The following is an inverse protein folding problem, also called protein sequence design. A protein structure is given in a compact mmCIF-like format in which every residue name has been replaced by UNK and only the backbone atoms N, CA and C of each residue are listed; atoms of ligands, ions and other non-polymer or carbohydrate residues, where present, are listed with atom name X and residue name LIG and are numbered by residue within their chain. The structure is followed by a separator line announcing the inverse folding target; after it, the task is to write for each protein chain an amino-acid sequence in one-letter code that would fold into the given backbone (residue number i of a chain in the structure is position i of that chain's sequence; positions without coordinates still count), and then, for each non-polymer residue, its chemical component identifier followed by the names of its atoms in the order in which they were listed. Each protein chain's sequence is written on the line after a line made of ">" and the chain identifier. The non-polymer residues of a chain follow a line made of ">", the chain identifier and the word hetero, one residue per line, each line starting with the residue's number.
data_IF_137863305389
#
_entry.id   IF_137863305389
#
_cell.length_a   1.000
_cell.length_b   1.000
_cell.length_c   1.000
_cell.angle_alpha   90.00
_cell.angle_beta   90.00
_cell.angle_gamma   90.00
#
_symmetry.space_group_name_H-M   'P 1'
#
loop_
_entity.id
_entity.type
_entity.pdbx_description
1 polymer ?
#
# COMPACT_ATOMS: atom_id res chain seq x y z
N UNK A 1 -17.06 -11.15 11.82
CA UNK A 1 -16.19 -10.75 11.18
C UNK A 1 -14.91 -11.30 10.93
N UNK A 2 -14.46 -11.42 10.46
CA UNK A 2 -12.74 -11.87 10.63
C UNK A 2 -11.48 -10.82 11.00
N UNK A 3 -11.21 -10.46 12.65
CA UNK A 3 -10.30 -10.04 12.79
C UNK A 3 -8.71 -9.75 12.15
N UNK A 4 -8.43 -8.42 12.77
CA UNK A 4 -6.79 -8.53 12.51
C UNK A 4 -6.00 -9.55 13.62
N UNK A 5 -4.89 -9.75 12.78
CA UNK A 5 -4.14 -10.89 13.90
C UNK A 5 -3.51 -9.58 14.62
N UNK A 6 -3.34 -10.19 15.63
CA UNK A 6 -3.31 -9.45 17.03
C UNK A 6 -1.79 -8.93 16.99
N UNK A 7 -0.85 -9.44 16.17
CA UNK A 7 0.56 -8.62 15.87
C UNK A 7 0.49 -7.72 14.89
N UNK A 8 -0.01 -7.93 13.72
CA UNK A 8 -0.37 -6.99 12.81
C UNK A 8 -1.25 -5.46 13.41
N UNK A 9 -1.94 -5.85 13.75
CA UNK A 9 -3.06 -4.83 14.81
C UNK A 9 -2.42 -3.88 15.43
N UNK A 10 -1.52 -4.35 16.56
CA UNK A 10 -0.63 -3.49 17.18
C UNK A 10 0.49 -3.17 15.90
N UNK A 11 0.98 -3.23 15.06
CA UNK A 11 2.32 -2.75 14.42
C UNK A 11 1.86 -1.89 13.61
N UNK A 12 0.44 -1.52 12.86
CA UNK A 12 -0.46 -0.95 12.15
C UNK A 12 -1.17 0.41 13.24
N UNK A 13 -1.33 -0.09 14.82
CA UNK A 13 -1.44 1.25 15.41
C UNK A 13 -0.25 1.76 15.71
N UNK A 14 1.10 0.91 16.13
CA UNK A 14 2.08 1.72 16.15
C UNK A 14 2.87 2.65 15.21
N UNK A 15 2.50 2.18 13.92
CA UNK A 15 2.95 3.84 12.75
C UNK A 15 1.95 4.28 12.67
N UNK A 16 0.83 4.43 13.25
CA UNK A 16 -0.49 5.41 13.45
C UNK A 16 -0.93 5.22 11.99
N UNK A 17 -1.40 3.85 11.50
CA UNK A 17 -1.65 3.63 10.16
C UNK A 17 -2.59 4.60 9.66
N UNK A 18 -4.13 4.95 10.36
CA UNK A 18 -4.85 5.28 9.99
C UNK A 18 -4.77 6.98 9.96
N UNK A 19 -3.95 7.78 10.58
CA UNK A 19 -3.59 8.92 10.81
C UNK A 19 -3.00 9.42 9.18
N UNK A 20 -2.17 8.42 9.23
CA UNK A 20 -1.25 8.32 7.76
C UNK A 20 -1.86 8.42 6.32
N UNK A 21 -2.80 7.45 6.53
CA UNK A 21 -3.55 7.12 5.08
C UNK A 21 -4.35 8.07 4.86
N UNK A 22 -5.06 8.52 6.16
CA UNK A 22 -5.61 10.13 5.68
C UNK A 22 -5.57 11.19 5.51
N UNK A 23 -4.35 11.13 5.86
CA UNK A 23 -3.21 12.50 5.29
C UNK A 23 -3.20 12.20 4.11
N UNK A 24 -3.25 11.24 3.24
CA UNK A 24 -2.19 10.49 2.46
C UNK A 24 -3.49 10.79 1.48
N UNK A 25 -4.64 10.22 1.98
CA UNK A 25 -5.97 10.72 1.21
C UNK A 25 -6.14 12.13 0.64
N UNK A 26 -6.33 12.93 1.77
CA UNK A 26 -6.77 14.04 1.72
C UNK A 26 -5.52 15.15 0.66
N UNK A 27 -4.30 14.66 0.82
CA UNK A 27 -3.69 15.27 -0.07
C UNK A 27 -3.20 14.76 -1.46
N UNK A 28 -3.93 14.03 -1.36
CA UNK A 28 -3.87 13.41 -3.38
C UNK A 28 -5.92 12.99 -3.37
N UNK A 29 -6.81 13.81 -3.39
CA UNK A 29 -7.88 13.78 -3.22
C UNK A 29 -8.82 14.24 -4.84
N UNK A 30 -9.84 14.12 -4.94
CA UNK A 30 -10.66 14.70 -6.06
C UNK A 30 -10.53 15.78 -6.49
N UNK A 31 -10.90 16.58 -5.45
CA UNK A 31 -10.91 18.20 -5.35
C UNK A 31 -9.23 18.85 -6.60
N UNK A 32 -7.96 17.82 -5.79
CA UNK A 32 -7.03 18.44 -6.38
C UNK A 32 -6.57 17.75 -7.82
N UNK A 33 -7.48 16.39 -7.79
CA UNK A 33 -7.46 15.73 -9.48
C UNK A 33 -8.30 15.08 -9.43
N UNK A 34 -9.66 16.09 -10.06
CA UNK A 34 -11.11 15.93 -10.73
C UNK A 34 -10.71 14.82 -11.75
N UNK A 35 -11.34 13.81 -12.07
CA UNK A 35 -11.79 12.26 -12.88
C UNK A 35 -11.19 13.00 -14.09
N UNK A 36 -11.39 13.89 -14.91
CA UNK A 36 -10.82 14.38 -16.01
C UNK A 36 -9.82 14.49 -16.23
N UNK A 37 -8.39 14.91 -15.31
CA UNK A 37 -7.21 14.81 -15.23
C UNK A 37 -6.37 13.44 -14.17
N UNK A 38 -7.42 13.09 -14.06
CA UNK A 38 -6.48 11.57 -13.35
C UNK A 38 -5.84 10.66 -14.31
N UNK A 39 -4.59 10.70 -14.00
CA UNK A 39 -3.79 9.62 -14.90
C UNK A 39 -4.03 8.13 -15.18
N UNK A 40 -4.52 7.93 -16.12
CA UNK A 40 -4.91 6.30 -16.14
C UNK A 40 -4.38 5.82 -17.44
N UNK A 41 -3.80 6.23 -18.58
CA UNK A 41 -3.12 5.17 -19.43
C UNK A 41 -1.72 5.49 -18.74
N UNK A 42 -0.99 4.37 -17.96
CA UNK A 42 0.35 4.47 -17.11
C UNK A 42 1.34 3.76 -18.18
N UNK A 43 2.54 4.13 -18.01
CA UNK A 43 3.60 3.68 -18.90
C UNK A 43 4.34 3.02 -17.80
N UNK A 44 4.03 1.31 -17.85
CA UNK A 44 4.68 0.54 -16.46
C UNK A 44 5.94 0.20 -16.14
N UNK A 45 6.91 0.95 -17.49
CA UNK A 45 8.66 1.24 -17.41
C UNK A 45 8.66 2.49 -16.18
N UNK A 46 7.79 3.52 -15.88
CA UNK A 46 8.53 4.57 -15.58
C UNK A 46 7.83 4.00 -13.43
N UNK A 47 6.87 3.31 -14.05
CA UNK A 47 6.25 2.89 -12.55
C UNK A 47 7.07 1.31 -11.74
N UNK A 48 8.36 0.82 -12.38
CA UNK A 48 8.90 -0.35 -12.11
C UNK A 48 10.10 0.44 -11.91
N UNK A 49 10.52 1.97 -12.74
CA UNK A 49 11.37 3.06 -12.61
C UNK A 49 11.20 3.65 -10.86
N UNK A 50 10.55 3.83 -10.50
CA UNK A 50 9.98 4.48 -9.48
C UNK A 50 10.53 3.29 -8.24
N UNK A 51 9.25 2.12 -8.32
CA UNK A 51 10.01 1.38 -7.06
C UNK A 51 11.43 0.90 -7.00
N UNK A 52 12.17 1.01 -8.04
CA UNK A 52 13.53 0.57 -8.48
C UNK A 52 13.93 1.67 -7.39
N UNK A 53 13.73 3.07 -7.54
CA UNK A 53 14.37 4.05 -6.79
C UNK A 53 14.24 4.23 -5.56
N UNK A 54 13.03 3.39 -4.81
CA UNK A 54 12.86 3.42 -3.43
C UNK A 54 13.66 2.56 -2.80
N UNK A 55 14.46 1.38 -3.64
CA UNK A 55 15.21 0.63 -3.14
C UNK A 55 14.57 -0.87 -3.13
N UNK A 56 13.63 -1.35 -4.07
CA UNK A 56 12.92 -2.59 -3.89
C UNK A 56 13.15 -3.38 -5.20
N UNK A 57 12.75 -4.38 -5.39
CA UNK A 57 13.07 -5.41 -6.92
C UNK A 57 11.94 -5.52 -7.10
N UNK A 58 11.21 -4.59 -8.71
CA UNK A 58 9.76 -4.65 -8.74
C UNK A 58 9.87 -6.11 -9.88
N UNK A 59 8.49 -6.42 -9.69
CA UNK A 59 7.99 -7.35 -10.40
C UNK A 59 6.29 -6.63 -11.38
N UNK A 60 6.21 -6.78 -12.22
CA UNK A 60 4.64 -7.09 -12.87
C UNK A 60 4.12 -8.38 -13.21
N UNK A 61 2.52 -8.47 -12.74
CA UNK A 61 1.91 -10.00 -12.81
C UNK A 61 1.29 -9.31 -14.20
N UNK A 62 1.10 -9.83 -15.22
CA UNK A 62 0.68 -9.37 -16.12
C UNK A 62 -1.23 -10.24 -16.18
N UNK A 63 -1.11 -10.96 -15.66
CA UNK A 63 -2.17 -11.95 -15.42
C UNK A 63 -3.53 -11.39 -14.23
N UNK A 64 -2.88 -10.57 -13.29
CA UNK A 64 -3.51 -10.12 -12.12
C UNK A 64 -3.53 -8.94 -12.64
N UNK A 65 -2.45 -7.99 -13.38
CA UNK A 65 -2.25 -6.64 -13.41
C UNK A 65 -2.17 -5.73 -12.40
N UNK A 66 -1.07 -6.39 -11.41
CA UNK A 66 -0.63 -5.49 -10.45
C UNK A 66 1.02 -5.41 -10.43
N UNK A 67 1.46 -4.93 -9.84
CA UNK A 67 2.84 -4.62 -9.24
C UNK A 67 3.15 -4.96 -8.14
N UNK A 68 4.52 -6.01 -8.17
CA UNK A 68 4.31 -6.22 -6.85
C UNK A 68 6.00 -6.33 -6.53
N UNK A 69 6.52 -6.00 -5.15
CA UNK A 69 8.02 -6.24 -5.25
C UNK A 69 8.44 -7.52 -4.64
N UNK A 70 9.82 -7.68 -4.92
CA UNK A 70 10.15 -9.12 -4.27
C UNK A 70 10.22 -9.47 -2.70
N UNK A 71 9.88 -10.58 -2.29
CA UNK A 71 9.32 -11.26 -0.82
C UNK A 71 10.91 -10.96 -0.23
N UNK A 72 10.45 -10.16 0.93
CA UNK A 72 11.12 -10.16 2.09
C UNK A 72 11.29 -11.11 2.78
N UNK A 73 12.81 -11.86 3.42
CA UNK A 73 12.45 -12.67 4.35
C UNK A 73 12.84 -12.16 5.29
N UNK A 74 12.21 -12.01 6.46
CA UNK A 74 12.92 -11.07 7.83
C UNK A 74 12.55 -12.75 9.29
N UNK A 75 13.65 -13.12 9.76
CA UNK A 75 13.06 -14.20 10.42
C UNK A 75 12.27 -15.04 9.90
N UNK A 76 10.90 -15.34 10.67
CA UNK A 76 10.07 -15.97 10.43
C UNK A 76 8.96 -15.64 9.46
N UNK A 77 9.12 -14.13 9.17
CA UNK A 77 8.44 -13.47 8.37
C UNK A 77 8.59 -13.36 7.13
N UNK A 78 7.98 -13.37 6.38
CA UNK A 78 7.99 -12.99 4.81
C UNK A 78 6.99 -12.01 4.97
N UNK A 79 7.36 -10.82 3.81
CA UNK A 79 6.74 -9.55 3.81
C UNK A 79 7.05 -9.52 2.30
N UNK A 80 6.10 -9.14 1.78
CA UNK A 80 5.75 -8.05 0.27
C UNK A 80 4.78 -6.94 0.38
N UNK A 81 4.78 -6.24 -1.21
CA UNK A 81 3.57 -5.00 -0.94
C UNK A 81 3.19 -5.79 -2.68
N UNK A 82 1.85 -5.65 -2.92
CA UNK A 82 1.20 -5.35 -4.08
C UNK A 82 0.98 -3.87 -4.49
N UNK A 83 1.22 -3.39 -5.39
CA UNK A 83 0.75 -1.83 -5.63
C UNK A 83 -0.19 -2.25 -7.30
N UNK A 84 -1.37 -1.47 -6.98
CA UNK A 84 -2.35 -1.91 -8.08
C UNK A 84 -3.08 -0.35 -8.24
N UNK A 85 -2.39 0.26 -9.18
CA UNK A 85 -2.84 1.31 -10.27
C UNK A 85 -4.11 0.89 -11.31
N UNK A 86 -5.12 1.41 -10.85
CA UNK A 86 -6.05 1.64 -11.52
C UNK A 86 -6.91 2.71 -11.77
N UNK A 87 -7.49 3.14 -12.72
CA UNK A 87 -8.04 4.24 -12.89
C UNK A 87 -7.59 5.64 -12.21
N UNK A 88 -6.27 5.99 -12.40
CA UNK A 88 -5.45 6.76 -11.77
C UNK A 88 -5.64 7.03 -10.06
N UNK A 89 -6.00 5.95 -9.49
CA UNK A 89 -5.76 5.39 -8.48
C UNK A 89 -5.09 4.36 -7.97
N UNK A 90 -4.29 4.66 -6.40
CA UNK A 90 -3.34 3.61 -6.20
C UNK A 90 -4.06 3.04 -4.57
N UNK A 91 -4.08 1.68 -5.13
CA UNK A 91 -4.13 1.07 -3.55
C UNK A 91 -3.04 -0.17 -3.50
N UNK A 92 -3.20 -0.43 -2.45
CA UNK A 92 -2.01 -1.32 -1.91
C UNK A 92 -2.45 -2.64 -0.82
N UNK A 93 -1.69 -3.55 -0.52
CA UNK A 93 -1.64 -4.63 -0.34
C UNK A 93 -0.30 -5.44 0.02
N UNK A 94 -0.49 -5.06 1.54
CA UNK A 94 0.58 -5.65 2.51
C UNK A 94 0.51 -7.23 2.93
N UNK A 95 1.17 -8.13 2.14
CA UNK A 95 1.55 -9.61 2.37
C UNK A 95 2.56 -9.81 3.41
N UNK A 96 1.50 -10.20 4.53
CA UNK A 96 2.93 -11.33 5.26
C UNK A 96 2.01 -12.64 6.33
N UNK A 97 3.77 -13.12 5.76
CA UNK A 97 2.76 -14.87 6.71
C UNK A 97 4.65 -15.33 7.46
N UNK A 98 3.35 -15.40 8.70
CA UNK A 98 4.97 -16.07 9.80
C UNK A 98 4.63 -17.71 9.33
N UNK A 99 5.91 -18.19 8.95
CA UNK A 99 6.30 -19.43 8.52
C UNK A 99 5.20 -19.67 7.26
N UNK A 100 4.53 -20.96 7.09
CA UNK A 100 3.61 -20.74 6.25
C UNK A 100 2.29 -20.14 6.64
N UNK A 101 1.64 -19.33 7.51
CA UNK A 101 0.65 -19.04 8.03
C UNK A 101 0.57 -17.54 7.21
N UNK A 102 -0.38 -17.41 6.50
CA UNK A 102 -0.71 -15.98 5.72
C UNK A 102 -1.71 -15.21 6.80
N UNK A 103 -0.74 -14.32 7.80
CA UNK A 103 -1.61 -13.21 8.70
C UNK A 103 -2.01 -12.09 8.38
N UNK A 104 -1.64 -11.75 7.54
CA UNK A 104 -2.24 -10.49 6.30
C UNK A 104 -1.79 -10.67 5.26
N UNK A 105 -2.99 -10.68 4.35
CA UNK A 105 -2.95 -10.20 2.64
C UNK A 105 -4.44 -9.47 2.02
N UNK A 106 -4.55 -8.70 2.78
CA UNK A 106 -5.96 -7.94 2.31
C UNK A 106 -5.13 -6.30 2.09
N UNK A 107 -5.86 -5.59 1.05
CA UNK A 107 -6.12 -3.91 0.80
C UNK A 107 -6.18 -3.52 1.92
N UNK A 108 -5.46 -2.29 1.70
CA UNK A 108 -5.15 -1.00 3.16
C UNK A 108 -6.80 -0.80 3.71
N UNK A 109 -8.00 -0.71 2.52
CA UNK A 109 -9.44 0.00 2.72
C UNK A 109 -9.51 -0.96 4.07
N UNK A 110 -9.01 -2.30 3.72
CA UNK A 110 -10.03 -3.57 4.88
C UNK A 110 -9.33 -3.47 6.48
N UNK A 111 -7.98 -3.05 6.40
CA UNK A 111 -7.34 -2.77 7.88
C UNK A 111 -7.91 -1.49 8.45
N UNK A 112 -8.58 -0.54 7.80
CA UNK A 112 -8.90 0.41 8.57
C UNK A 112 -10.52 0.76 8.85
N UNK A 113 -11.50 -0.69 8.06
CA UNK A 113 -12.77 -0.82 8.45
C UNK A 113 -12.26 -2.09 9.71
N UNK A 114 -11.32 -2.75 9.87
CA UNK A 114 -10.97 -3.94 10.91
C UNK A 114 -10.50 -3.05 11.99
N UNK A 115 -9.80 -1.94 11.87
CA UNK A 115 -9.33 -1.14 13.20
C UNK A 115 -10.06 -0.50 13.63
N UNK A 116 -11.24 0.49 13.03
CA UNK A 116 -12.45 1.47 13.45
C UNK A 116 -13.59 1.02 13.36
N UNK A 117 -14.15 0.90 12.44
CA UNK A 117 -15.61 -0.01 12.14
C UNK A 117 -15.98 -0.17 10.72
N UNK A 118 -16.67 -1.15 11.12
CA UNK A 118 -16.68 -2.03 9.08
C UNK A 118 -17.52 -1.26 8.44
N UNK A 119 -17.62 0.36 8.33
CA UNK A 119 -18.59 1.31 7.04
C UNK A 119 -16.99 2.60 7.28
N UNK A 120 -15.90 2.25 8.35
CA UNK A 120 -15.05 3.11 7.80
C UNK A 120 -14.50 3.18 6.48
N UNK A 121 -14.55 4.37 5.63
CA UNK A 121 -13.77 4.23 4.41
C UNK A 121 -12.60 5.34 4.34
N UNK A 122 -11.65 5.03 3.75
CA UNK A 122 -10.98 6.13 3.49
C UNK A 122 -10.68 5.97 1.85
N UNK A 123 -10.74 6.92 1.53
CA UNK A 123 -10.41 7.07 -0.36
C UNK A 123 -8.83 6.87 -0.72
N UNK A 124 -9.00 6.27 -1.71
CA UNK A 124 -7.75 5.94 -2.42
C UNK A 124 -7.03 7.15 -2.75
N UNK A 125 -5.64 7.28 -2.94
CA UNK A 125 -4.99 8.91 -3.37
C UNK A 125 -5.18 8.92 -4.95
N UNK A 126 -5.49 9.79 -5.42
CA UNK A 126 -5.64 9.40 -6.98
C UNK A 126 -3.74 10.56 -7.24
N UNK A 127 -3.74 9.98 -8.45
CA UNK A 127 -2.83 10.88 -8.99
C UNK A 127 -2.96 11.29 -10.74
N UNK A 128 -2.30 12.34 -11.17
CA UNK A 128 -2.62 13.31 -11.99
C UNK A 128 -1.58 13.01 -13.08
N UNK A 129 -0.16 13.25 -12.56
CA UNK A 129 1.05 12.83 -12.67
C UNK A 129 1.93 11.83 -12.19
N UNK A 130 3.15 11.54 -12.73
CA UNK A 130 4.39 10.34 -12.28
C UNK A 130 4.95 10.99 -10.94
N UNK A 131 4.67 12.47 -11.13
CA UNK A 131 5.57 13.43 -10.02
C UNK A 131 4.35 13.07 -8.66
N UNK A 132 3.44 12.82 -9.13
CA UNK A 132 2.36 12.53 -7.76
C UNK A 132 2.41 11.16 -7.22
N UNK A 133 2.45 10.16 -8.42
CA UNK A 133 2.50 8.98 -8.33
C UNK A 133 3.86 8.42 -7.32
N UNK A 134 4.84 8.73 -7.71
CA UNK A 134 6.18 9.11 -7.21
C UNK A 134 6.16 9.03 -5.58
N UNK A 135 5.44 10.11 -5.85
CA UNK A 135 5.44 10.80 -3.85
C UNK A 135 4.55 9.98 -3.11
N UNK A 136 3.47 9.55 -3.81
CA UNK A 136 2.37 8.48 -3.23
C UNK A 136 2.98 7.34 -2.53
N UNK A 137 4.25 6.99 -3.78
CA UNK A 137 4.77 5.68 -3.44
C UNK A 137 5.71 5.43 -2.94
N UNK A 138 6.32 6.82 -2.54
CA UNK A 138 7.42 7.11 -1.66
C UNK A 138 7.08 7.05 0.28
N UNK A 139 5.70 7.84 -0.01
CA UNK A 139 5.25 8.02 1.25
C UNK A 139 4.71 6.38 1.75
N UNK A 140 3.95 5.56 0.76
CA UNK A 140 3.18 4.35 1.41
C UNK A 140 4.57 3.12 1.26
N UNK A 141 5.54 3.51 0.71
CA UNK A 141 6.74 2.56 0.61
C UNK A 141 7.88 2.71 2.27
N UNK A 142 7.61 4.11 3.02
CA UNK A 142 8.15 4.44 4.29
C UNK A 142 7.41 4.26 5.39
N UNK A 143 5.64 3.76 5.28
CA UNK A 143 5.00 3.32 5.81
C UNK A 143 5.27 1.62 6.16
N UNK A 144 5.77 1.44 4.94
CA UNK A 144 5.62 -0.19 4.70
C UNK A 144 7.03 -0.47 5.67
N UNK A 145 8.16 0.43 5.50
CA UNK A 145 9.21 0.24 6.40
C UNK A 145 9.04 0.24 7.88
N UNK A 146 8.22 1.01 8.33
CA UNK A 146 7.95 1.65 9.37
C UNK A 146 6.84 0.31 9.80
N UNK A 147 6.02 -0.13 9.27
CA UNK A 147 4.98 -1.24 9.90
C UNK A 147 6.33 -2.84 10.04
N UNK A 148 7.21 -2.85 8.91
CA UNK A 148 8.10 -4.13 9.37
C UNK A 148 8.77 -3.79 10.40
N UNK A 149 9.46 -2.85 10.90
CA UNK A 149 10.12 -2.61 12.39
C UNK A 149 9.18 -2.49 12.95
N UNK A 150 8.20 -1.94 12.83
CA UNK A 150 6.80 -2.14 14.57
C UNK A 150 6.37 -3.75 14.19
N UNK A 151 6.86 -4.31 13.41
CA UNK A 151 6.09 -6.02 13.72
C UNK A 151 7.63 -6.78 14.12
N UNK A 152 8.63 -6.26 14.13
CA UNK A 152 9.47 -7.40 14.15
C UNK A 152 10.23 -6.76 16.06
N UNK A 153 9.73 -5.66 16.11
CA UNK A 153 9.99 -5.35 18.00
C UNK A 153 8.77 -5.52 18.55
#
# INVERSE_FOLDING_TARGET
>A
MIELNPKIKQALIKIDFIKRYEELSNRFNEEKTPSSKRLIYIDGEEVMETIQTLGYIPQFDAKEKFYKIKEEKIGEYTCRVHVILRDGMVDLVWVVKEGNELILGAPWGVYSRRLIDPNYRIKKPIFATYEDLDEILKITFNMYEDFKKALFL
#
